data_IF_219709710246
#
_entry.id   IF_219709710246
#
_cell.length_a   1.000
_cell.length_b   1.000
_cell.length_c   1.000
_cell.angle_alpha   90.00
_cell.angle_beta   90.00
_cell.angle_gamma   90.00
#
_symmetry.space_group_name_H-M   'P 1'
#
loop_
_entity.id
_entity.type
_entity.pdbx_description
1 polymer ?
#
# COMPACT_ATOMS: atom_id res chain seq x y z
N UNK A 1 -5.24 8.51 -10.63
CA UNK A 1 -4.66 8.10 -9.12
C UNK A 1 -6.14 7.49 -8.67
N UNK A 2 -6.10 6.74 -7.49
CA UNK A 2 -6.78 6.01 -7.06
C UNK A 2 -6.37 5.67 -5.97
N UNK A 3 -7.18 6.25 -4.85
CA UNK A 3 -7.31 6.10 -3.42
C UNK A 3 -8.67 4.84 -2.85
N UNK A 4 -7.50 3.98 -2.25
CA UNK A 4 -8.35 3.14 -1.81
C UNK A 4 -8.05 2.86 0.00
N UNK A 5 -9.25 2.36 0.65
CA UNK A 5 -8.87 1.92 2.11
C UNK A 5 -9.85 0.91 2.61
N UNK A 6 -8.93 0.00 3.80
CA UNK A 6 -9.52 -1.38 4.53
C UNK A 6 -8.84 -1.64 5.12
N UNK A 7 -9.70 -2.43 6.53
CA UNK A 7 -9.24 -3.13 7.38
C UNK A 7 -8.93 -4.23 7.31
N UNK A 8 -8.37 -4.20 8.14
CA UNK A 8 -7.32 -5.54 8.19
C UNK A 8 -6.27 -5.67 9.19
N UNK A 9 -7.05 -6.51 10.37
CA UNK A 9 -6.21 -7.64 11.64
C UNK A 9 -6.67 -6.03 12.87
N UNK A 10 -7.61 -5.23 12.62
CA UNK A 10 -8.10 -4.16 13.85
C UNK A 10 -7.40 -2.90 12.98
N UNK A 11 -6.08 -3.08 12.00
CA UNK A 11 -5.46 -1.96 11.75
C UNK A 11 -6.56 -1.03 10.07
N UNK A 12 -6.58 -0.26 10.28
CA UNK A 12 -6.87 0.41 8.73
C UNK A 12 -6.16 0.84 8.18
N UNK A 13 -6.05 0.77 7.10
CA UNK A 13 -4.75 0.92 5.66
C UNK A 13 -5.34 1.75 5.02
N UNK A 14 -4.49 2.45 4.59
CA UNK A 14 -5.19 3.65 3.43
C UNK A 14 -3.93 3.36 2.11
N UNK A 15 -4.75 3.07 1.05
CA UNK A 15 -3.61 2.79 -0.07
C UNK A 15 -3.79 4.16 -1.40
N UNK A 16 -2.59 4.60 -1.45
CA UNK A 16 -2.63 5.92 -2.94
C UNK A 16 -1.91 5.03 -3.83
N UNK A 17 -2.45 5.53 -5.47
CA UNK A 17 -1.87 4.56 -6.42
C UNK A 17 -1.60 6.02 -7.19
N UNK A 18 -0.56 6.34 -7.86
CA UNK A 18 -0.57 7.16 -8.99
C UNK A 18 0.40 6.75 -10.44
N UNK A 19 0.59 7.12 -11.47
CA UNK A 19 0.85 6.71 -12.58
C UNK A 19 2.00 8.21 -12.59
N UNK A 20 3.15 7.36 -12.80
CA UNK A 20 4.37 8.64 -12.85
C UNK A 20 4.69 8.10 -14.41
N UNK A 21 4.80 9.34 -15.31
CA UNK A 21 5.43 9.10 -16.57
C UNK A 21 4.91 7.49 -17.35
N UNK A 22 5.52 6.71 -17.42
CA UNK A 22 5.03 5.03 -17.54
C UNK A 22 5.21 3.92 -16.52
N UNK A 23 5.44 4.07 -15.34
CA UNK A 23 5.07 3.69 -14.43
C UNK A 23 4.18 3.98 -13.40
N UNK A 24 3.46 2.85 -12.79
CA UNK A 24 2.98 3.14 -11.43
C UNK A 24 3.62 3.28 -10.50
N UNK A 25 3.07 3.56 -8.86
CA UNK A 25 3.57 3.55 -8.25
C UNK A 25 2.94 3.82 -7.02
N UNK A 26 2.73 3.21 -5.73
CA UNK A 26 1.91 3.24 -4.42
C UNK A 26 2.90 3.56 -3.81
N UNK A 27 1.62 4.38 -2.52
CA UNK A 27 1.95 4.18 -0.77
C UNK A 27 0.78 3.72 0.06
N UNK A 28 1.19 3.15 1.18
CA UNK A 28 0.08 2.83 2.27
C UNK A 28 0.55 3.49 3.68
N UNK A 29 -0.45 3.65 4.01
CA UNK A 29 -0.78 4.01 5.34
C UNK A 29 -1.29 3.05 6.41
N UNK A 30 -0.78 2.60 7.48
CA UNK A 30 -1.50 1.71 8.31
C UNK A 30 -1.76 2.39 9.59
N UNK A 31 -2.66 2.73 9.97
CA UNK A 31 -3.77 3.73 11.33
C UNK A 31 -3.02 5.03 10.66
N UNK A 32 -2.46 5.46 12.16
CA UNK A 32 -1.59 6.75 12.30
C UNK A 32 -0.21 6.84 12.31
N UNK A 33 0.25 5.37 11.54
CA UNK A 33 1.99 4.71 11.62
C UNK A 33 2.65 6.07 10.41
N UNK A 34 3.78 5.63 10.63
CA UNK A 34 4.16 6.25 9.23
C UNK A 34 4.20 6.01 7.94
N UNK A 35 3.80 6.60 6.88
CA UNK A 35 3.41 6.17 5.53
C UNK A 35 4.25 5.26 5.03
N UNK A 36 4.10 4.37 4.09
CA UNK A 36 5.49 4.15 3.58
C UNK A 36 5.45 4.55 1.90
N UNK A 37 6.35 5.36 2.09
CA UNK A 37 6.11 6.25 0.67
C UNK A 37 6.64 6.21 -0.29
N UNK A 38 6.16 6.14 -1.17
CA UNK A 38 7.15 6.20 -2.82
C UNK A 38 7.47 4.50 -3.25
N UNK A 39 6.56 3.98 -3.13
CA UNK A 39 7.37 2.13 -3.81
C UNK A 39 6.80 2.45 -5.70
N UNK A 40 7.51 2.41 -6.03
CA UNK A 40 8.05 2.75 -7.99
C UNK A 40 7.74 1.33 -7.82
N UNK A 41 6.69 0.79 -8.97
CA UNK A 41 6.11 -0.64 -9.42
C UNK A 41 6.95 -0.62 -10.88
N UNK A 42 7.29 -1.77 -10.97
CA UNK A 42 7.58 -2.32 -12.67
C UNK A 42 6.40 -2.24 -13.32
N UNK A 43 5.25 -2.30 -12.38
CA UNK A 43 3.98 -2.62 -13.40
C UNK A 43 3.86 -1.82 -14.28
N UNK A 44 2.52 -1.81 -15.35
CA UNK A 44 2.05 -1.00 -15.85
C UNK A 44 0.23 -0.84 -15.99
N UNK A 45 -0.45 -1.09 -15.02
CA UNK A 45 -1.68 -1.26 -15.04
C UNK A 45 -1.68 -0.51 -13.40
N UNK A 46 -2.79 0.09 -13.27
CA UNK A 46 -3.38 1.17 -11.85
C UNK A 46 -3.35 -0.92 -10.62
N UNK A 47 -4.32 -1.54 -11.58
CA UNK A 47 -4.91 -2.62 -10.96
C UNK A 47 -3.92 -3.42 -10.14
N UNK A 48 -3.03 -3.56 -10.71
CA UNK A 48 -1.46 -4.39 -10.37
C UNK A 48 -0.68 -3.58 -9.05
N UNK A 49 -0.68 -2.41 -9.70
CA UNK A 49 0.08 -1.48 -8.42
C UNK A 49 -0.65 -1.41 -7.37
N UNK A 50 -1.91 -1.45 -7.02
CA UNK A 50 -3.18 -1.41 -6.11
C UNK A 50 -3.12 -2.98 -5.71
N UNK A 51 -2.58 -4.35 -6.11
CA UNK A 51 -2.88 -5.47 -6.07
C UNK A 51 -1.37 -5.16 -4.79
N UNK A 52 -0.37 -5.11 -5.44
CA UNK A 52 1.03 -5.00 -5.10
C UNK A 52 1.29 -4.06 -3.41
N UNK A 53 0.47 -3.09 -3.53
CA UNK A 53 0.18 -2.42 -2.17
C UNK A 53 -0.81 -3.08 -1.25
N UNK A 54 -1.56 -3.41 -1.51
CA UNK A 54 -2.45 -4.16 -0.70
C UNK A 54 -1.79 -5.27 -0.19
N UNK A 55 -0.92 -6.53 -0.69
CA UNK A 55 -0.10 -7.76 -0.53
C UNK A 55 0.91 -6.92 0.60
N UNK A 56 1.81 -6.04 0.35
CA UNK A 56 2.66 -5.34 1.33
C UNK A 56 2.33 -4.78 2.35
N UNK A 57 1.59 -4.00 2.56
CA UNK A 57 0.50 -3.70 3.45
C UNK A 57 0.18 -5.01 4.25
N UNK A 58 -0.77 -5.82 4.17
CA UNK A 58 -0.87 -7.03 4.80
C UNK A 58 0.22 -7.46 5.11
N UNK A 59 1.35 -7.67 4.69
CA UNK A 59 2.94 -8.23 5.04
C UNK A 59 3.30 -7.21 6.37
N UNK A 60 3.25 -6.03 6.10
CA UNK A 60 3.89 -4.90 6.78
C UNK A 60 2.63 -5.30 8.31
N UNK A 61 1.49 -5.52 8.40
CA UNK A 61 0.61 -5.75 9.37
C UNK A 61 1.00 -7.08 10.18
N UNK A 62 1.43 -7.81 9.21
CA UNK A 62 1.75 -9.22 10.17
C UNK A 62 2.81 -8.91 10.67
N UNK A 63 4.02 -8.11 10.15
CA UNK A 63 5.37 -8.11 11.05
C UNK A 63 4.93 -6.89 12.05
N UNK A 64 3.74 -6.21 12.51
CA UNK A 64 3.61 -5.29 13.14
C UNK A 64 3.36 -6.22 14.48
N UNK A 65 2.57 -7.02 13.76
CA UNK A 65 1.57 -7.77 15.01
C UNK A 65 3.11 -9.09 15.20
N UNK A 66 3.33 -9.57 14.65
CA UNK A 66 4.66 -10.43 15.01
C UNK A 66 5.64 -9.64 15.77
N UNK A 67 5.93 -8.08 15.91
CA UNK A 67 6.86 -7.33 16.93
C UNK A 67 6.21 -8.02 18.09
N UNK A 68 6.78 -8.55 19.11
CA UNK A 68 6.47 -8.12 21.14
C UNK A 68 6.37 -7.10 21.76
#
# INVERSE_FOLDING_TARGET
MADTSFEHHGHQVEIKVWQTESRWGWSFQIDDRLPVENVQTGTHSEEQALIEARHEAIAAIKALDAAP
#
